data_IF_966413831057
#
_entry.id   IF_966413831057
#
_cell.length_a   1.000
_cell.length_b   1.000
_cell.length_c   1.000
_cell.angle_alpha   90.00
_cell.angle_beta   90.00
_cell.angle_gamma   90.00
#
_symmetry.space_group_name_H-M   'P 1'
#
loop_
_entity.id
_entity.type
_entity.pdbx_description
1 polymer ?
#
# COMPACT_ATOMS: atom_id res chain seq x y z
N UNK A 1 24.64 47.93 -64.61
CA UNK A 1 25.26 47.51 -63.40
C UNK A 1 25.17 45.93 -63.08
N UNK A 2 26.62 45.46 -62.61
CA UNK A 2 26.37 44.14 -62.47
C UNK A 2 25.73 43.55 -60.68
N UNK A 3 24.53 42.50 -60.41
CA UNK A 3 24.25 41.71 -59.78
C UNK A 3 25.37 40.80 -59.39
N UNK A 4 26.43 41.01 -57.90
CA UNK A 4 27.09 40.63 -57.32
C UNK A 4 26.40 39.66 -56.19
N UNK A 5 25.66 38.13 -56.50
CA UNK A 5 25.65 37.46 -55.16
C UNK A 5 26.89 36.73 -54.01
N UNK A 6 27.30 37.12 -53.20
CA UNK A 6 27.94 36.67 -52.06
C UNK A 6 26.97 35.71 -51.17
N UNK A 7 27.13 34.44 -51.49
CA UNK A 7 26.38 33.53 -50.57
C UNK A 7 27.76 32.89 -49.26
N UNK A 8 27.15 34.10 -48.49
CA UNK A 8 27.89 34.08 -46.73
C UNK A 8 27.58 32.59 -46.10
N UNK A 9 28.51 31.12 -46.46
CA UNK A 9 28.26 30.19 -45.43
C UNK A 9 28.62 30.19 -44.09
N UNK A 10 27.23 30.42 -43.48
CA UNK A 10 27.51 30.64 -42.15
C UNK A 10 27.60 29.51 -41.31
N UNK A 11 28.71 29.09 -40.84
CA UNK A 11 28.92 27.97 -40.09
C UNK A 11 28.06 27.50 -38.97
N UNK A 12 27.21 26.14 -38.60
CA UNK A 12 26.60 25.77 -37.17
C UNK A 12 26.74 26.82 -36.23
N UNK A 13 26.00 27.47 -35.75
CA UNK A 13 26.28 28.26 -34.40
C UNK A 13 26.69 26.92 -33.44
N UNK A 14 27.80 27.75 -32.42
CA UNK A 14 27.96 27.11 -31.02
C UNK A 14 27.07 25.75 -30.27
N UNK A 15 25.26 26.30 -30.35
CA UNK A 15 24.63 26.02 -29.12
C UNK A 15 23.99 24.71 -30.68
N UNK A 16 24.31 24.90 -31.54
CA UNK A 16 23.69 23.49 -32.84
C UNK A 16 24.90 22.25 -32.56
N UNK A 17 26.15 23.02 -32.53
CA UNK A 17 27.25 22.07 -32.15
C UNK A 17 27.29 21.25 -31.10
N UNK A 18 26.79 22.00 -29.73
CA UNK A 18 26.88 21.45 -28.54
C UNK A 18 25.13 20.40 -28.44
N UNK A 19 24.51 20.78 -29.47
CA UNK A 19 23.36 19.29 -29.38
C UNK A 19 23.74 18.52 -30.25
N UNK A 20 24.70 18.69 -31.27
CA UNK A 20 25.08 17.27 -31.96
C UNK A 20 25.84 16.73 -31.47
N UNK A 21 26.71 16.89 -30.54
CA UNK A 21 27.67 16.44 -29.63
C UNK A 21 26.82 15.58 -28.55
N UNK A 22 26.25 16.13 -28.03
CA UNK A 22 24.85 15.41 -26.97
C UNK A 22 24.50 14.22 -27.60
N UNK A 23 23.42 14.54 -28.75
CA UNK A 23 22.67 13.32 -29.31
C UNK A 23 24.07 12.53 -30.35
N UNK A 24 25.16 12.78 -30.69
CA UNK A 24 26.03 11.67 -30.58
C UNK A 24 26.56 10.58 -29.90
N UNK A 25 27.10 11.23 -28.41
CA UNK A 25 27.10 10.50 -27.16
C UNK A 25 26.13 9.78 -26.89
N UNK A 26 25.08 10.27 -26.85
CA UNK A 26 23.73 9.46 -26.72
C UNK A 26 23.70 8.06 -27.35
N UNK A 27 23.75 8.03 -28.57
CA UNK A 27 23.88 6.87 -29.54
C UNK A 27 25.22 6.16 -29.41
N UNK A 28 26.56 6.61 -29.09
CA UNK A 28 27.13 6.00 -29.04
C UNK A 28 26.96 5.17 -27.69
N UNK A 29 26.83 5.52 -26.50
CA UNK A 29 26.48 4.98 -25.36
C UNK A 29 25.10 4.04 -25.68
N UNK A 30 24.43 4.02 -26.23
CA UNK A 30 23.52 3.14 -26.73
C UNK A 30 23.54 1.94 -27.58
N UNK A 31 24.60 2.56 -28.47
CA UNK A 31 25.05 1.30 -29.76
C UNK A 31 26.07 0.18 -28.37
N UNK A 32 26.92 1.01 -27.38
CA UNK A 32 27.97 0.27 -26.68
C UNK A 32 26.61 -0.68 -25.74
N UNK A 33 25.79 -0.43 -25.12
CA UNK A 33 25.03 -0.94 -24.25
C UNK A 33 24.32 -1.83 -24.92
N UNK A 34 23.76 -1.88 -26.61
CA UNK A 34 23.16 -2.82 -27.46
C UNK A 34 24.99 -4.36 -27.81
N UNK A 35 25.64 -3.51 -27.91
CA UNK A 35 26.96 -4.49 -28.58
C UNK A 35 27.23 -5.43 -26.92
N UNK A 36 27.56 -4.40 -25.73
CA UNK A 36 27.66 -5.18 -24.69
C UNK A 36 26.64 -6.00 -23.62
N UNK A 37 25.32 -6.12 -24.63
CA UNK A 37 24.42 -7.38 -23.58
C UNK A 37 24.47 -8.45 -24.15
N UNK A 38 24.73 -9.54 -23.98
CA UNK A 38 24.39 -11.09 -24.13
C UNK A 38 23.08 -11.21 -23.94
N UNK A 39 22.64 -11.14 -25.09
CA UNK A 39 21.15 -11.26 -25.28
C UNK A 39 21.02 -12.56 -26.52
N UNK A 40 21.36 -14.22 -26.23
CA UNK A 40 20.68 -14.37 -27.52
C UNK A 40 18.94 -14.47 -28.04
N UNK A 41 19.21 -14.00 -29.56
CA UNK A 41 17.88 -13.32 -30.07
C UNK A 41 17.35 -15.01 -30.27
N UNK A 42 16.13 -15.58 -29.81
CA UNK A 42 15.57 -16.75 -30.03
C UNK A 42 15.41 -16.47 -31.75
N UNK A 43 15.63 -17.66 -32.46
CA UNK A 43 15.37 -17.24 -34.09
C UNK A 43 13.52 -17.59 -34.14
N UNK A 44 13.12 -16.83 -34.87
CA UNK A 44 11.57 -16.56 -35.50
C UNK A 44 11.50 -18.17 -36.15
N UNK A 45 10.35 -18.55 -35.53
CA UNK A 45 9.64 -20.09 -35.84
C UNK A 45 8.42 -19.89 -35.71
N UNK A 46 7.02 -19.35 -36.31
CA UNK A 46 5.73 -19.13 -36.27
C UNK A 46 5.59 -20.68 -37.34
N UNK A 47 5.17 -21.39 -36.42
CA UNK A 47 4.17 -22.57 -37.13
C UNK A 47 3.21 -23.20 -36.23
N UNK A 48 1.90 -23.79 -37.05
CA UNK A 48 0.21 -23.43 -36.13
C UNK A 48 0.84 -25.03 -35.82
N UNK A 49 -0.50 -24.75 -35.04
CA UNK A 49 -0.36 -26.93 -34.53
C UNK A 49 -0.09 -27.60 -33.97
N UNK A 50 -0.88 -28.41 -33.23
CA UNK A 50 -2.63 -28.46 -32.45
C UNK A 50 -2.46 -28.87 -31.40
N UNK A 51 -3.78 -28.99 -30.52
CA UNK A 51 -3.90 -29.08 -29.03
C UNK A 51 -4.09 -30.89 -28.76
N UNK A 52 -3.55 -31.03 -27.95
CA UNK A 52 -3.60 -32.43 -27.30
C UNK A 52 -2.86 -32.43 -25.96
N UNK A 53 -3.46 -33.29 -25.27
CA UNK A 53 -3.08 -32.76 -23.14
C UNK A 53 -2.02 -34.16 -22.91
N UNK A 54 -1.06 -33.52 -22.29
CA UNK A 54 -0.07 -34.13 -21.52
C UNK A 54 -0.39 -34.52 -20.25
N UNK A 55 -0.80 -35.18 -19.39
CA UNK A 55 -0.41 -35.75 -18.00
C UNK A 55 0.23 -34.98 -17.27
N UNK A 56 -0.36 -34.87 -15.99
CA UNK A 56 -0.14 -33.95 -14.82
C UNK A 56 1.54 -34.80 -14.11
N UNK A 57 2.68 -33.96 -14.25
CA UNK A 57 3.98 -34.04 -13.10
C UNK A 57 3.91 -33.22 -11.94
N UNK A 58 3.85 -33.69 -11.18
CA UNK A 58 4.02 -33.20 -9.83
C UNK A 58 5.26 -33.00 -8.82
N UNK A 59 6.06 -32.12 -9.68
CA UNK A 59 7.09 -31.45 -9.10
C UNK A 59 6.64 -30.75 -7.47
N UNK A 60 6.44 -31.05 -6.74
CA UNK A 60 6.47 -30.46 -5.21
C UNK A 60 6.76 -29.36 -5.03
N UNK A 61 6.59 -28.31 -5.25
CA UNK A 61 6.80 -26.84 -4.98
C UNK A 61 6.99 -26.82 -3.14
N UNK A 62 8.06 -27.12 -2.57
CA UNK A 62 8.21 -27.78 -1.29
C UNK A 62 8.44 -26.03 -0.06
N UNK A 63 8.46 -24.95 -1.26
CA UNK A 63 8.68 -23.72 -0.67
C UNK A 63 7.43 -22.92 -0.20
N UNK A 64 6.54 -23.13 -0.25
CA UNK A 64 5.44 -22.24 0.23
C UNK A 64 4.67 -23.07 1.59
N UNK A 65 5.16 -22.29 2.33
CA UNK A 65 4.58 -22.64 4.01
C UNK A 65 2.96 -22.49 4.24
N UNK A 66 2.23 -23.08 3.24
CA UNK A 66 0.32 -23.67 3.28
C UNK A 66 0.31 -24.19 4.60
N UNK A 67 0.02 -23.71 5.34
CA UNK A 67 -0.14 -24.69 7.16
C UNK A 67 -1.49 -25.76 6.18
N UNK A 68 -1.19 -27.40 6.44
CA UNK A 68 -1.84 -28.18 5.69
C UNK A 68 -3.40 -28.40 7.10
N UNK A 69 -3.85 -27.24 7.96
CA UNK A 69 -4.85 -27.19 8.44
C UNK A 69 -5.74 -26.78 7.86
N UNK A 70 -5.17 -25.68 6.73
CA UNK A 70 -6.19 -25.19 5.58
C UNK A 70 -7.29 -26.34 5.00
N UNK A 71 -6.60 -27.73 4.53
CA UNK A 71 -6.99 -28.38 3.80
C UNK A 71 -8.06 -29.33 4.56
N UNK A 72 -8.45 -29.24 5.89
CA UNK A 72 -9.69 -29.83 6.40
C UNK A 72 -10.58 -29.40 7.36
N UNK A 73 -10.75 -28.39 6.74
CA UNK A 73 -12.00 -27.17 6.78
C UNK A 73 -12.94 -27.70 6.17
N UNK A 74 -14.24 -28.34 6.71
CA UNK A 74 -15.34 -28.44 5.73
C UNK A 74 -15.87 -27.21 5.09
N UNK A 75 -16.52 -27.31 3.70
CA UNK A 75 -17.03 -26.23 2.97
C UNK A 75 -17.83 -26.02 3.78
N UNK A 76 -17.76 -24.64 4.10
CA UNK A 76 -19.49 -24.35 4.86
C UNK A 76 -20.09 -23.91 3.45
N UNK A 77 -21.57 -23.81 3.44
CA UNK A 77 -22.28 -23.58 2.94
C UNK A 77 -21.88 -21.87 2.38
N UNK A 78 -22.67 -21.80 0.97
CA UNK A 78 -22.21 -20.94 0.05
C UNK A 78 -22.09 -19.51 0.87
N UNK A 79 -20.95 -18.84 1.17
CA UNK A 79 -20.87 -17.95 1.91
C UNK A 79 -21.33 -16.57 0.91
N UNK A 80 -22.59 -15.66 1.75
CA UNK A 80 -22.67 -14.71 1.10
C UNK A 80 -21.70 -13.52 0.16
N UNK A 81 -21.74 -13.05 -0.84
CA UNK A 81 -20.69 -12.43 -1.34
C UNK A 81 -20.25 -11.22 -0.45
N UNK A 82 -18.51 -11.69 0.07
CA UNK A 82 -17.47 -10.68 0.92
C UNK A 82 -17.80 -9.35 0.35
N UNK A 83 -17.71 -9.04 1.96
CA UNK A 83 -17.61 -7.50 1.97
C UNK A 83 -16.24 -6.98 2.62
N UNK A 84 -15.36 -5.60 1.64
CA UNK A 84 -14.44 -5.22 2.06
C UNK A 84 -14.44 -3.65 2.72
N UNK A 85 -13.77 -3.94 3.79
CA UNK A 85 -13.51 -2.04 4.13
C UNK A 85 -12.30 -2.13 4.30
N UNK A 86 -12.64 -0.95 3.05
CA UNK A 86 -10.93 -0.02 2.36
C UNK A 86 -10.79 1.27 3.29
N UNK A 87 -8.95 0.98 3.62
CA UNK A 87 -8.64 2.36 4.19
C UNK A 87 -7.73 2.85 2.81
N UNK A 88 -8.11 4.00 2.24
CA UNK A 88 -7.53 4.34 1.13
C UNK A 88 -6.51 5.81 1.55
N UNK A 89 -5.23 6.01 1.85
CA UNK A 89 -4.29 6.84 2.49
C UNK A 89 -3.74 7.69 1.47
N UNK A 90 -3.69 8.85 2.14
CA UNK A 90 -2.56 10.25 0.96
C UNK A 90 -2.19 11.09 1.86
N UNK A 91 -1.23 11.71 0.73
CA UNK A 91 -0.88 13.16 1.93
C UNK A 91 -1.26 14.56 0.75
N UNK A 92 -0.37 15.39 1.33
CA UNK A 92 -0.33 16.73 0.37
C UNK A 92 -0.41 16.41 -1.59
N UNK A 93 -1.41 16.72 -2.30
CA UNK A 93 -1.54 16.34 -3.43
C UNK A 93 -1.86 15.17 -3.95
N UNK A 94 -2.44 14.30 -3.12
CA UNK A 94 -2.69 12.84 -3.41
C UNK A 94 -4.35 12.70 -3.79
N UNK A 95 -5.07 13.68 -3.52
CA UNK A 95 -6.55 13.87 -3.25
C UNK A 95 -7.43 13.33 -4.47
N UNK A 96 -6.73 13.94 -5.76
CA UNK A 96 -6.79 13.51 -7.24
C UNK A 96 -6.51 11.76 -6.71
N UNK A 97 -5.77 11.23 -7.06
CA UNK A 97 -5.49 10.07 -6.92
C UNK A 97 -6.16 8.66 -5.51
N UNK A 98 -6.46 9.49 -4.49
CA UNK A 98 -7.46 9.06 -3.81
C UNK A 98 -8.93 8.89 -4.78
N UNK A 99 -9.22 9.91 -5.38
CA UNK A 99 -10.64 9.66 -6.23
C UNK A 99 -10.57 8.94 -6.98
N UNK A 100 -9.37 8.49 -7.77
CA UNK A 100 -9.15 7.59 -9.05
C UNK A 100 -9.13 6.35 -8.44
N UNK A 101 -8.91 6.11 -7.19
CA UNK A 101 -8.03 4.66 -6.54
C UNK A 101 -9.91 4.57 -6.17
N UNK A 102 -10.43 5.18 -5.26
CA UNK A 102 -12.08 4.92 -5.10
C UNK A 102 -13.03 3.94 -6.26
N UNK A 103 -13.23 5.22 -7.16
CA UNK A 103 -13.63 4.78 -8.16
C UNK A 103 -13.14 3.57 -9.04
N UNK A 104 -12.26 3.30 -9.00
CA UNK A 104 -11.37 1.62 -9.25
C UNK A 104 -12.35 0.74 -8.53
N UNK A 105 -11.94 0.68 -7.15
CA UNK A 105 -12.42 -0.09 -6.38
C UNK A 105 -13.60 0.16 -6.06
N UNK A 106 -14.76 1.16 -6.05
CA UNK A 106 -15.84 0.65 -5.81
C UNK A 106 -16.85 -0.18 -6.01
N UNK A 107 -17.74 -0.67 -4.88
CA UNK A 107 -18.96 -1.53 -4.94
C UNK A 107 -19.85 -0.97 -3.78
N UNK A 108 -21.11 -0.87 -4.33
CA UNK A 108 -21.82 -1.01 -3.24
C UNK A 108 -21.72 -1.63 -1.87
N UNK A 109 -21.83 -3.04 -1.78
CA UNK A 109 -21.43 -3.57 -0.74
C UNK A 109 -20.16 -3.40 0.49
N UNK A 110 -19.34 -2.66 -0.18
CA UNK A 110 -18.34 -2.62 0.85
C UNK A 110 -18.06 -0.98 0.94
N UNK A 111 -17.24 -1.03 2.24
CA UNK A 111 -17.25 0.36 2.83
C UNK A 111 -15.76 0.78 2.76
N UNK A 112 -15.67 2.15 2.64
CA UNK A 112 -14.64 3.33 2.58
C UNK A 112 -14.04 3.96 3.56
N UNK A 113 -13.31 4.24 3.76
CA UNK A 113 -12.86 5.48 4.73
C UNK A 113 -11.36 6.24 3.88
N UNK A 114 -11.66 7.17 2.95
CA UNK A 114 -10.24 8.39 2.71
C UNK A 114 -9.96 9.12 3.74
N UNK A 115 -8.46 8.89 4.04
CA UNK A 115 -7.46 9.82 4.87
C UNK A 115 -6.41 10.72 3.84
N UNK A 116 -6.51 11.78 4.00
CA UNK A 116 -5.49 12.92 3.82
C UNK A 116 -4.96 13.15 5.30
N UNK A 117 -3.60 13.25 5.03
CA UNK A 117 -2.89 13.42 6.29
C UNK A 117 -3.33 15.02 6.48
N UNK A 118 -2.37 15.35 7.72
CA UNK A 118 -2.92 16.97 8.05
C UNK A 118 -1.63 17.62 7.27
N UNK A 119 -1.17 17.22 6.45
CA UNK A 119 0.07 18.62 5.78
C UNK A 119 -1.02 18.29 4.38
N UNK A 120 -1.74 17.70 3.92
CA UNK A 120 -2.67 18.01 3.11
C UNK A 120 -3.31 19.29 3.31
N UNK A 121 -3.33 19.98 2.40
CA UNK A 121 -4.73 21.28 2.58
C UNK A 121 -5.74 21.27 3.07
N UNK A 122 -6.55 21.79 4.10
CA UNK A 122 -8.06 21.25 4.21
C UNK A 122 -9.27 21.36 3.04
N UNK A 123 -8.27 22.72 2.12
CA UNK A 123 -9.05 22.83 0.55
C UNK A 123 -8.87 21.18 0.16
N UNK A 124 -8.19 20.62 0.17
CA UNK A 124 -8.18 19.16 -0.30
C UNK A 124 -9.44 17.92 0.32
N UNK A 125 -8.91 17.88 1.57
CA UNK A 125 -10.03 17.35 2.58
C UNK A 125 -11.17 17.76 2.23
N UNK A 126 -11.70 19.24 2.22
CA UNK A 126 -12.96 19.61 1.77
C UNK A 126 -13.60 19.38 0.18
N UNK A 127 -13.16 19.54 -0.58
CA UNK A 127 -13.04 18.95 -2.07
C UNK A 127 -13.27 17.65 -2.27
N UNK A 128 -12.48 16.61 -1.30
CA UNK A 128 -12.56 15.31 -1.78
C UNK A 128 -13.98 14.76 -0.56
N UNK A 129 -14.36 15.64 0.58
CA UNK A 129 -15.68 15.36 0.80
C UNK A 129 -16.95 16.02 0.10
N UNK A 130 -16.94 16.91 -0.52
CA UNK A 130 -17.55 17.78 -1.77
C UNK A 130 -17.98 16.82 -2.87
N UNK A 131 -16.63 15.98 -3.15
CA UNK A 131 -16.85 15.51 -4.45
C UNK A 131 -17.83 13.87 -3.74
N UNK A 132 -17.77 13.62 -2.60
CA UNK A 132 -18.54 11.89 -2.24
C UNK A 132 -19.60 12.48 -2.25
N UNK A 133 -19.87 13.51 -1.48
CA UNK A 133 -21.77 14.22 -1.31
C UNK A 133 -21.86 14.21 -2.70
N UNK A 134 -21.33 14.71 -3.62
CA UNK A 134 -21.90 15.29 -5.21
C UNK A 134 -22.02 14.20 -6.31
N UNK A 135 -21.52 13.08 -5.85
CA UNK A 135 -21.05 11.67 -6.81
C UNK A 135 -22.80 10.97 -6.53
N UNK A 136 -23.82 10.69 -7.53
CA UNK A 136 -24.97 10.14 -7.21
C UNK A 136 -25.26 8.86 -6.45
N UNK A 137 -24.02 7.88 -6.96
CA UNK A 137 -24.29 6.34 -6.46
C UNK A 137 -22.85 6.47 -4.54
N UNK A 138 -22.42 7.05 -4.98
CA UNK A 138 -21.27 7.52 -3.37
C UNK A 138 -22.34 7.85 -2.07
N UNK A 139 -23.07 8.97 -2.68
CA UNK A 139 -24.29 9.76 -1.46
C UNK A 139 -25.32 8.99 -1.79
N UNK A 140 -25.81 8.28 -2.43
CA UNK A 140 -26.91 6.90 -2.14
C UNK A 140 -26.25 5.98 -1.72
N UNK A 141 -25.50 5.29 -1.85
CA UNK A 141 -24.82 4.11 -1.22
C UNK A 141 -24.61 4.32 0.46
N UNK A 142 -24.24 5.93 0.92
CA UNK A 142 -23.41 6.37 1.72
C UNK A 142 -22.35 5.30 2.80
N UNK A 143 -21.72 4.45 1.97
CA UNK A 143 -20.19 3.84 2.18
C UNK A 143 -19.20 3.95 2.48
N UNK A 144 -19.00 5.61 1.85
CA UNK A 144 -17.79 6.09 1.49
C UNK A 144 -17.45 7.23 2.36
N UNK A 145 -16.61 7.45 3.54
CA UNK A 145 -16.48 8.07 4.69
C UNK A 145 -14.81 9.25 4.34
N UNK A 146 -15.06 10.36 4.41
CA UNK A 146 -13.62 10.92 4.63
C UNK A 146 -13.22 11.66 5.94
N UNK A 147 -11.91 11.37 5.96
CA UNK A 147 -11.36 11.85 7.69
C UNK A 147 -11.59 13.05 7.59
N UNK A 148 -12.41 13.78 8.33
CA UNK A 148 -12.12 15.40 8.53
C UNK A 148 -10.90 15.83 9.48
N UNK A 149 -10.44 15.02 10.63
CA UNK A 149 -9.84 15.29 11.58
C UNK A 149 -8.84 14.23 11.46
N UNK A 150 -7.93 14.89 10.27
CA UNK A 150 -6.88 14.05 9.92
C UNK A 150 -5.84 14.13 11.01
N UNK A 151 -4.94 13.08 10.87
CA UNK A 151 -4.25 12.63 12.02
C UNK A 151 -2.85 13.47 10.47
N UNK A 152 -1.06 13.77 11.49
CA UNK A 152 -0.20 13.79 10.64
C UNK A 152 0.82 12.38 10.77
N UNK A 153 1.09 12.32 9.61
CA UNK A 153 1.77 11.26 9.58
C UNK A 153 3.30 11.08 9.08
N UNK A 154 3.96 10.47 10.02
CA UNK A 154 5.23 10.29 9.34
C UNK A 154 5.91 9.65 8.79
N UNK A 155 6.83 9.24 7.90
CA UNK A 155 7.22 8.22 6.80
C UNK A 155 7.91 6.99 7.82
N UNK A 156 7.46 5.87 7.92
CA UNK A 156 8.66 5.06 8.49
C UNK A 156 8.08 5.22 10.50
N UNK A 157 7.75 6.21 10.83
CA UNK A 157 6.55 6.56 12.07
C UNK A 157 5.66 5.75 12.61
N UNK A 158 5.78 5.67 13.62
CA UNK A 158 4.41 5.30 14.56
C UNK A 158 3.17 5.64 14.12
N UNK A 159 3.17 6.82 13.41
CA UNK A 159 1.89 7.28 13.23
C UNK A 159 1.46 7.22 11.94
N UNK A 160 1.89 5.90 11.12
CA UNK A 160 1.21 5.64 9.82
C UNK A 160 0.79 4.21 11.07
N UNK A 161 0.99 3.36 11.41
CA UNK A 161 0.19 2.87 12.34
C UNK A 161 -0.92 3.19 13.18
N UNK A 162 -0.57 4.33 13.38
CA UNK A 162 -1.67 4.24 14.48
C UNK A 162 -3.15 4.91 13.80
N UNK A 163 -2.88 5.67 12.65
CA UNK A 163 -3.45 6.04 11.52
C UNK A 163 -4.28 4.84 10.84
N UNK A 164 -3.87 3.86 10.62
CA UNK A 164 -4.76 2.42 10.24
C UNK A 164 -5.28 2.12 11.34
N UNK A 165 -4.95 1.93 12.64
CA UNK A 165 -5.47 1.30 13.75
C UNK A 165 -6.66 2.44 13.77
N UNK A 166 -6.96 3.52 13.42
CA UNK A 166 -7.39 4.47 14.03
C UNK A 166 -8.52 4.21 12.45
N UNK A 167 -8.49 4.08 11.22
CA UNK A 167 -9.51 3.89 10.32
C UNK A 167 -9.87 2.48 11.03
N UNK A 168 -9.64 1.22 11.35
CA UNK A 168 -10.03 -0.25 11.35
C UNK A 168 -11.31 0.00 12.78
N UNK A 169 -10.60 0.98 13.91
CA UNK A 169 -11.64 1.35 14.68
C UNK A 169 -12.62 2.11 14.64
N UNK A 170 -12.74 3.16 13.59
CA UNK A 170 -13.93 3.56 13.22
C UNK A 170 -14.99 2.60 12.27
N UNK A 171 -14.08 1.24 11.44
CA UNK A 171 -15.17 1.09 10.94
C UNK A 171 -15.75 -0.82 11.40
N UNK A 172 -15.16 -1.00 13.00
CA UNK A 172 -15.43 -1.51 14.10
C UNK A 172 -16.68 -0.92 14.75
N UNK A 173 -16.32 0.31 15.14
CA UNK A 173 -17.60 0.99 15.77
C UNK A 173 -19.13 1.62 15.42
N UNK A 174 -18.75 1.20 13.90
CA UNK A 174 -20.00 1.67 12.90
C UNK A 174 -20.06 3.25 12.69
N UNK A 175 -21.24 3.42 12.08
CA UNK A 175 -22.18 4.70 12.14
C UNK A 175 -22.99 5.16 13.01
N UNK A 176 -23.54 3.74 14.11
CA UNK A 176 -24.32 3.44 14.91
C UNK A 176 -23.93 2.93 16.33
N UNK A 177 -23.35 3.46 17.67
CA UNK A 177 -22.62 3.05 18.70
C UNK A 177 -23.31 1.21 18.96
N UNK A 178 -22.52 0.78 18.59
CA UNK A 178 -22.27 -1.12 19.02
C UNK A 178 -23.39 -2.12 17.77
N UNK A 179 -24.12 -1.37 16.56
CA UNK A 179 -24.26 -2.29 15.35
C UNK A 179 -22.53 -2.56 14.58
N UNK A 180 -22.16 -3.80 15.62
CA UNK A 180 -20.91 -3.92 15.20
C UNK A 180 -20.54 -4.22 13.36
N UNK A 181 -19.20 -3.89 12.74
CA UNK A 181 -19.15 -4.16 11.86
C UNK A 181 -19.51 -5.01 10.75
N UNK A 182 -20.02 -4.57 10.10
CA UNK A 182 -20.82 -5.73 8.92
C UNK A 182 -19.81 -5.83 7.47
N UNK A 183 -18.54 -6.35 7.95
CA UNK A 183 -17.73 -6.13 6.33
C UNK A 183 -16.52 -7.39 7.22
N UNK A 184 -15.86 -8.21 6.01
CA UNK A 184 -15.35 -9.79 6.39
C UNK A 184 -14.23 -9.38 6.41
N UNK A 185 -13.36 -8.55 5.25
CA UNK A 185 -11.92 -7.95 5.37
C UNK A 185 -11.59 -6.47 5.50
N UNK A 186 -10.79 -6.57 5.89
CA UNK A 186 -10.00 -4.77 6.58
C UNK A 186 -8.96 -5.01 5.05
N UNK A 187 -8.35 -3.71 4.34
CA UNK A 187 -7.90 -3.81 3.37
C UNK A 187 -7.16 -2.16 3.09
N UNK A 188 -5.84 -2.45 3.97
CA UNK A 188 -5.28 -0.76 3.80
C UNK A 188 -4.59 -0.50 2.30
N UNK A 189 -4.87 0.74 1.80
CA UNK A 189 -4.08 1.10 0.35
C UNK A 189 -3.42 2.28 1.24
N UNK A 190 -2.69 3.10 -0.31
CA UNK A 190 -2.27 3.85 -0.17
C UNK A 190 -2.56 4.80 -1.61
N UNK A 191 -2.21 6.18 -1.88
CA UNK A 191 -2.69 6.46 -2.73
C UNK A 191 -2.27 6.13 -4.25
N UNK A 192 -0.80 5.82 -3.89
CA UNK A 192 -0.20 5.03 -4.93
C UNK A 192 -0.42 3.66 -5.57
N UNK A 193 -1.16 3.04 -5.09
CA UNK A 193 -2.08 1.42 -5.33
C UNK A 193 -3.33 1.57 -6.25
N UNK A 194 -3.18 0.65 -6.98
CA UNK A 194 -4.31 0.46 -8.36
C UNK A 194 -4.53 -1.02 -8.43
N UNK A 195 -6.02 -1.24 -8.06
CA UNK A 195 -6.66 -2.85 -8.45
C UNK A 195 -6.15 -3.20 -9.59
N UNK A 196 -5.38 -4.32 -10.17
CA UNK A 196 -5.14 -5.67 -10.91
C UNK A 196 -6.40 -6.07 -11.39
N UNK A 197 -7.48 -6.59 -10.49
CA UNK A 197 -8.93 -7.61 -10.74
C UNK A 197 -9.46 -6.40 -10.62
N UNK A 198 -10.64 -6.96 -10.96
CA UNK A 198 -11.95 -6.50 -11.02
C UNK A 198 -12.63 -6.54 -9.37
N UNK A 199 -13.58 -5.98 -9.03
CA UNK A 199 -13.80 -5.88 -7.56
C UNK A 199 -14.63 -7.70 -7.31
N UNK A 200 -15.40 -7.66 -8.58
CA UNK A 200 -16.48 -9.02 -9.06
C UNK A 200 -15.37 -10.43 -9.00
N UNK A 201 -14.27 -10.14 -9.70
CA UNK A 201 -12.96 -11.50 -9.46
C UNK A 201 -12.87 -11.59 -8.28
N UNK A 202 -12.34 -10.55 -7.63
CA UNK A 202 -12.21 -10.24 -6.04
C UNK A 202 -13.01 -10.98 -4.90
N UNK A 203 -14.41 -10.76 -5.33
CA UNK A 203 -15.39 -11.19 -4.50
C UNK A 203 -15.37 -12.29 -4.62
N UNK A 204 -15.56 -12.80 -5.85
CA UNK A 204 -15.50 -14.57 -6.20
C UNK A 204 -14.84 -15.16 -5.87
N UNK A 205 -13.39 -14.67 -5.88
CA UNK A 205 -12.53 -15.66 -4.88
C UNK A 205 -12.21 -15.29 -3.74
N UNK A 206 -13.25 -14.56 -2.81
CA UNK A 206 -12.76 -14.63 -1.66
C UNK A 206 -13.98 -15.21 -0.97
N UNK A 207 -14.85 -15.86 -1.96
CA UNK A 207 -16.32 -16.10 -1.49
C UNK A 207 -16.12 -17.56 -0.94
N UNK A 208 -14.61 -18.34 -1.84
CA UNK A 208 -14.51 -19.55 -1.33
C UNK A 208 -13.57 -19.42 -0.16
N UNK A 209 -13.17 -18.41 0.30
CA UNK A 209 -12.38 -18.18 1.33
C UNK A 209 -12.70 -18.32 2.58
N UNK A 210 -12.13 -19.15 4.10
CA UNK A 210 -12.46 -19.10 5.07
C UNK A 210 -12.56 -17.60 5.83
N UNK A 211 -13.74 -16.79 6.25
CA UNK A 211 -13.34 -15.41 6.90
C UNK A 211 -12.40 -15.06 7.68
N UNK A 212 -12.09 -15.88 8.51
CA UNK A 212 -11.38 -15.85 9.38
C UNK A 212 -9.45 -16.14 9.43
N UNK A 213 -9.29 -15.91 7.60
CA UNK A 213 -8.03 -15.91 7.29
C UNK A 213 -7.44 -14.39 7.02
N UNK A 214 -5.88 -14.20 7.16
CA UNK A 214 -5.50 -12.98 6.90
C UNK A 214 -4.41 -13.40 6.02
N UNK A 215 -3.84 -12.44 5.50
CA UNK A 215 -2.95 -12.13 4.30
C UNK A 215 -2.03 -11.45 4.37
N UNK A 216 -0.72 -11.85 4.71
CA UNK A 216 -0.01 -10.80 5.44
C UNK A 216 1.61 -11.61 4.57
N UNK A 217 1.76 -10.84 4.05
CA UNK A 217 3.47 -11.46 3.65
C UNK A 217 4.47 -10.98 4.53
N UNK A 218 5.03 -11.83 5.14
CA UNK A 218 6.08 -12.06 6.55
C UNK A 218 7.11 -13.26 5.98
N UNK A 219 8.42 -12.56 6.99
CA UNK A 219 9.36 -13.03 7.55
C UNK A 219 9.76 -13.35 8.62
N UNK A 220 10.38 -14.46 8.94
CA UNK A 220 10.75 -14.47 10.36
C UNK A 220 12.06 -14.72 10.44
N UNK A 221 12.88 -14.33 9.37
CA UNK A 221 14.30 -14.24 8.98
C UNK A 221 14.18 -12.79 9.58
N UNK A 222 14.73 -11.75 10.27
CA UNK A 222 14.32 -10.51 10.43
C UNK A 222 16.39 -9.74 10.00
N UNK A 223 17.18 -10.82 10.22
CA UNK A 223 18.97 -10.43 9.96
C UNK A 223 18.93 -8.63 10.40
N UNK A 224 19.97 -8.03 9.50
CA UNK A 224 20.54 -6.96 10.22
C UNK A 224 18.91 -5.64 10.31
N UNK A 225 18.17 -6.09 10.15
CA UNK A 225 16.66 -5.11 10.24
C UNK A 225 16.05 -5.59 12.14
N UNK A 226 17.09 -6.05 12.41
CA UNK A 226 16.83 -6.19 14.14
C UNK A 226 17.46 -4.97 15.01
N UNK A 227 18.81 -4.91 14.52
CA UNK A 227 19.99 -4.17 14.87
C UNK A 227 19.33 -2.46 14.28
N UNK A 228 18.81 -2.33 13.08
CA UNK A 228 18.32 -1.66 12.31
C UNK A 228 17.00 -0.65 12.78
N UNK A 229 15.76 -1.43 12.83
CA UNK A 229 14.57 -1.16 13.32
C UNK A 229 13.60 -1.84 14.77
N UNK A 230 14.33 -2.48 15.10
CA UNK A 230 14.01 -3.40 16.40
C UNK A 230 14.00 -2.47 17.35
N UNK A 231 15.88 -2.77 17.36
CA UNK A 231 16.42 -2.41 18.67
C UNK A 231 16.35 -0.28 18.73
N UNK A 232 16.44 0.35 17.77
CA UNK A 232 16.34 1.77 18.43
C UNK A 232 15.28 2.32 18.80
N UNK A 233 15.31 3.24 19.38
CA UNK A 233 13.98 3.94 19.68
C UNK A 233 14.09 5.37 19.34
N UNK A 234 12.66 5.31 18.79
CA UNK A 234 12.43 6.65 18.19
C UNK A 234 11.05 7.31 18.51
N UNK A 235 11.31 8.92 18.28
CA UNK A 235 9.85 9.71 18.56
C UNK A 235 9.76 10.36 17.36
N UNK A 236 8.47 10.30 17.30
CA UNK A 236 7.47 10.82 15.96
C UNK A 236 6.95 12.02 16.71
N UNK A 237 7.39 13.47 16.02
CA UNK A 237 6.89 14.46 16.68
C UNK A 237 5.50 14.54 16.32
N UNK A 238 4.75 14.03 15.14
CA UNK A 238 3.08 13.72 14.68
C UNK A 238 2.29 13.31 15.66
N UNK A 239 3.35 12.82 16.22
CA UNK A 239 1.77 12.33 18.10
C UNK A 239 1.90 13.70 18.90
N UNK A 240 2.58 14.81 18.94
CA UNK A 240 2.47 15.80 19.77
C UNK A 240 3.07 17.14 19.43
N UNK A 241 3.09 17.55 17.98
CA UNK A 241 3.20 18.33 17.36
C UNK A 241 1.98 19.09 16.37
N UNK A 242 2.05 20.39 15.82
CA UNK A 242 0.84 20.26 14.56
C UNK A 242 1.38 20.33 13.35
N UNK A 243 2.95 20.08 13.47
CA UNK A 243 3.32 20.09 11.88
C UNK A 243 4.56 19.16 12.01
N UNK A 244 4.81 18.29 10.63
CA UNK A 244 5.06 17.05 10.51
C UNK A 244 6.71 17.44 10.24
N UNK A 245 7.27 16.45 10.60
CA UNK A 245 9.17 17.26 10.89
C UNK A 245 9.21 15.29 10.89
N UNK A 246 11.07 15.41 11.19
CA UNK A 246 11.48 14.30 10.73
C UNK A 246 11.67 13.29 12.35
N UNK A 247 11.52 12.12 11.99
CA UNK A 247 11.75 11.11 13.45
C UNK A 247 13.09 11.36 13.79
N UNK A 248 13.13 11.78 15.35
CA UNK A 248 14.15 11.95 16.56
C UNK A 248 14.59 10.60 17.10
N UNK A 249 15.84 9.88 16.11
CA UNK A 249 16.33 8.75 17.04
C UNK A 249 16.97 8.92 18.27
N UNK A 250 16.72 7.98 19.17
CA UNK A 250 17.60 8.38 20.81
C UNK A 250 18.45 7.52 20.51
N UNK A 251 19.89 7.55 20.77
CA UNK A 251 21.09 7.18 20.72
C UNK A 251 21.07 5.68 21.63
N UNK A 252 20.12 5.96 22.78
CA UNK A 252 19.84 4.28 23.53
C UNK A 252 18.54 3.31 22.70
N UNK A 253 19.70 1.84 22.77
CA UNK A 253 19.04 1.14 22.14
C UNK A 253 17.95 0.38 22.76
N UNK A 254 17.14 -0.29 22.90
CA UNK A 254 16.33 -1.38 23.63
C UNK A 254 16.96 -2.89 23.10
N UNK A 255 16.62 -3.64 24.24
CA UNK A 255 16.77 -4.99 23.50
C UNK A 255 15.65 -5.85 22.77
N UNK A 256 16.45 -6.75 22.08
CA UNK A 256 14.62 -7.48 21.59
C UNK A 256 13.86 -8.31 22.35
N UNK A 257 12.28 -8.06 22.45
CA UNK A 257 11.33 -8.67 23.44
C UNK A 257 11.80 -9.74 22.91
N UNK A 258 11.84 -10.92 24.08
CA UNK A 258 11.86 -12.54 24.57
C UNK A 258 10.88 -13.28 24.59
N UNK A 259 9.27 -12.46 25.32
CA UNK A 259 7.86 -13.16 25.00
C UNK A 259 7.47 -13.32 23.86
N UNK A 260 8.18 -12.96 22.72
CA UNK A 260 7.59 -13.31 21.10
C UNK A 260 8.21 -12.93 20.32
N UNK A 261 8.48 -13.35 18.83
CA UNK A 261 9.23 -13.69 17.70
C UNK A 261 8.45 -12.38 16.92
N UNK A 262 9.40 -11.73 16.99
CA UNK A 262 9.26 -10.76 15.57
C UNK A 262 9.57 -11.17 13.76
N UNK A 263 8.54 -10.68 13.45
CA UNK A 263 8.62 -10.28 11.54
C UNK A 263 8.25 -9.38 11.29
N UNK A 264 9.03 -9.19 9.99
CA UNK A 264 9.21 -8.46 8.83
C UNK A 264 8.69 -8.66 7.75
N UNK A 265 7.24 -7.64 7.26
CA UNK A 265 6.95 -8.03 6.16
C UNK A 265 6.53 -6.56 5.31
N UNK A 266 5.67 -6.63 4.40
CA UNK A 266 4.81 -5.77 3.65
C UNK A 266 3.85 -4.69 4.83
N UNK A 267 3.72 -3.07 3.98
CA UNK A 267 2.62 -2.32 5.31
C UNK A 267 1.02 -2.97 4.55
N UNK A 268 1.15 -3.67 3.23
CA UNK A 268 0.09 -3.77 2.88
C UNK A 268 -0.77 -5.27 2.88
N UNK A 269 -1.85 -5.02 3.14
CA UNK A 269 -2.35 -6.37 4.28
C UNK A 269 -4.35 -6.50 3.92
N UNK A 270 -4.27 -7.89 4.02
CA UNK A 270 -6.16 -8.00 4.40
C UNK A 270 -6.47 -9.32 5.49
N UNK A 271 -7.25 -8.18 6.37
CA UNK A 271 -6.94 -8.39 7.50
C UNK A 271 -8.48 -9.48 7.65
N UNK A 272 -8.57 -10.56 7.71
CA UNK A 272 -9.91 -11.17 7.94
C UNK A 272 -10.71 -10.68 9.86
N UNK A 273 -11.67 -11.51 9.83
CA UNK A 273 -12.64 -11.62 11.21
C UNK A 273 -11.34 -11.47 12.50
N UNK A 274 -10.20 -12.28 12.53
CA UNK A 274 -9.22 -12.12 13.69
C UNK A 274 -8.37 -10.79 13.95
N UNK A 275 -8.54 -9.91 13.30
CA UNK A 275 -7.77 -8.38 13.58
C UNK A 275 -8.90 -7.63 14.38
N UNK A 276 -10.17 -8.20 14.11
CA UNK A 276 -11.16 -8.01 15.43
C UNK A 276 -10.73 -7.85 16.72
N UNK A 277 -10.45 -9.23 17.19
CA UNK A 277 -9.59 -9.39 18.76
C UNK A 277 -8.31 -8.45 18.46
N UNK A 278 -8.00 -8.15 17.86
CA UNK A 278 -6.45 -6.99 18.18
C UNK A 278 -7.12 -5.49 18.62
N UNK A 279 -8.13 -5.50 18.37
CA UNK A 279 -8.80 -4.19 17.98
C UNK A 279 -9.65 -3.74 19.21
N UNK A 280 -10.31 -4.99 20.06
CA UNK A 280 -11.06 -5.06 21.06
C UNK A 280 -10.47 -4.56 22.32
N UNK A 281 -10.85 -3.61 23.52
CA UNK A 281 -9.90 -3.30 24.50
C UNK A 281 -9.92 -4.72 25.52
N UNK A 282 -8.55 -5.37 25.10
CA UNK A 282 -8.09 -6.69 26.36
C UNK A 282 -8.16 -5.53 27.74
N UNK A 283 -8.65 -6.51 28.63
CA UNK A 283 -7.81 -5.89 30.12
C UNK A 283 -6.40 -6.12 30.66
N UNK A 284 -5.60 -5.47 30.00
CA UNK A 284 -4.34 -6.07 29.64
C UNK A 284 -3.53 -7.58 28.84
N UNK A 285 -2.26 -7.72 28.19
CA UNK A 285 -1.81 -6.16 27.04
C UNK A 285 -1.40 -6.88 26.07
N UNK A 286 -1.74 -6.83 24.82
CA UNK A 286 -0.82 -6.29 23.71
C UNK A 286 -0.47 -4.99 23.56
N UNK A 287 -1.00 -4.19 24.26
CA UNK A 287 -0.47 -2.50 24.47
C UNK A 287 0.82 -2.29 25.11
N UNK A 288 1.49 -3.18 25.20
CA UNK A 288 2.79 -3.50 25.41
C UNK A 288 4.00 -2.59 24.53
N UNK A 289 3.56 -3.12 23.11
CA UNK A 289 4.35 -1.92 21.82
C UNK A 289 4.37 -0.66 22.21
N UNK A 290 3.33 0.20 22.15
CA UNK A 290 2.88 1.72 22.64
C UNK A 290 3.70 2.40 24.01
N UNK A 291 3.56 1.26 24.72
CA UNK A 291 3.90 1.48 26.96
C UNK A 291 4.77 0.99 27.27
N UNK A 292 6.00 1.10 27.05
CA UNK A 292 7.52 0.86 27.94
C UNK A 292 7.12 2.03 29.25
N UNK A 293 6.22 0.97 30.38
CA UNK A 293 7.16 1.92 31.41
C UNK A 293 8.14 2.17 32.23
N UNK A 294 8.61 3.05 32.15
CA UNK A 294 9.48 3.34 33.42
C UNK A 294 9.19 4.58 33.66
N UNK A 295 8.09 4.56 34.71
CA UNK A 295 7.82 5.89 35.55
C UNK A 295 8.83 5.74 36.87
N UNK A 296 9.40 6.48 37.05
CA UNK A 296 10.16 7.30 38.70
C UNK A 296 10.53 8.75 39.02
N UNK A 297 9.95 9.21 39.66
CA UNK A 297 10.47 10.26 40.35
C UNK A 297 10.95 11.41 39.63
N UNK A 298 10.49 12.62 39.71
CA UNK A 298 10.32 14.19 40.69
C UNK A 298 9.06 14.65 40.40
N UNK A 299 8.79 15.27 41.43
CA UNK A 299 7.65 16.06 41.80
C UNK A 299 6.69 16.89 40.84
#
# INVERSE_FOLDING_TARGET
>A
MSMSSSMDHAGPSVSVLRWLLSVAAGGLFALFLLVASPVPFPSASLFLAPTSPASSSTRASKNLFVDQALSAQARAPPASPPRFAYLISGSAGDAGMLRRCLLALYHPRNHYILHLDAEAPDSDRAALAAFVASHPVLAAARNVRVVEKANLVTYRGPTMVTTTLHAAAAFLWGEGRGKGADWDWFINLSASDYPLVTQDDMMEVFSELPRDLNFLDHTSDIGWKAFARAMPVIIDPALYMKKKGDLFWIPQKRELPTAFKLFTGTSERICGWTARFSLEPWPCPPLALARSKTYHQLV
#
